data_IF_723867836061
#
_entry.id   IF_723867836061
#
_cell.length_a   1.000
_cell.length_b   1.000
_cell.length_c   1.000
_cell.angle_alpha   90.00
_cell.angle_beta   90.00
_cell.angle_gamma   90.00
#
_symmetry.space_group_name_H-M   'P 1'
#
loop_
_entity.id
_entity.type
_entity.pdbx_description
1 polymer ?
#
# COMPACT_ATOMS: atom_id res chain seq x y z
N UNK A 1 11.25 -0.83 45.16
CA UNK A 1 10.19 -1.12 44.17
C UNK A 1 9.19 -0.11 44.51
N UNK A 2 9.35 0.47 43.46
CA UNK A 2 8.46 1.47 43.17
C UNK A 2 8.05 1.62 41.15
N UNK A 3 6.44 1.15 41.38
CA UNK A 3 5.75 1.47 40.99
C UNK A 3 5.84 2.27 39.68
N UNK A 4 6.49 1.60 38.46
CA UNK A 4 6.27 2.04 36.97
C UNK A 4 6.70 0.42 35.93
N UNK A 5 6.03 -0.81 36.35
CA UNK A 5 6.18 -1.93 35.76
C UNK A 5 4.44 -2.09 35.72
N UNK A 6 3.71 -1.53 35.71
CA UNK A 6 1.98 -1.51 35.47
C UNK A 6 1.68 -0.55 34.12
N UNK A 7 2.67 -1.07 32.84
CA UNK A 7 1.38 -0.63 31.74
C UNK A 7 0.03 -1.52 31.62
N UNK A 8 -0.83 -0.70 31.63
CA UNK A 8 -2.28 -1.26 32.01
C UNK A 8 -2.59 -1.68 30.32
N UNK A 9 -2.92 -3.11 30.55
CA UNK A 9 -3.11 -3.99 29.66
C UNK A 9 -4.35 -4.14 29.41
N UNK A 10 -4.58 -3.02 28.20
CA UNK A 10 -5.65 -3.49 27.03
C UNK A 10 -5.98 -1.80 26.25
N UNK A 11 -4.88 -1.46 25.64
CA UNK A 11 -5.28 -1.24 24.20
C UNK A 11 -5.00 -2.18 23.06
N UNK A 12 -6.14 -3.43 23.29
CA UNK A 12 -5.92 -4.23 21.83
C UNK A 12 -6.18 -3.19 20.89
N UNK A 13 -4.88 -3.60 20.09
CA UNK A 13 -4.78 -2.60 18.75
C UNK A 13 -5.70 -2.63 18.00
N UNK A 14 -6.40 -1.57 17.37
CA UNK A 14 -7.56 -1.75 16.56
C UNK A 14 -6.94 -2.54 15.23
N UNK A 15 -8.36 -3.93 15.01
CA UNK A 15 -7.76 -4.94 13.88
C UNK A 15 -7.70 -3.91 12.82
N UNK A 16 -6.89 -4.36 11.71
CA UNK A 16 -6.87 -3.96 10.28
C UNK A 16 -8.52 -3.19 9.80
N UNK A 17 -9.32 -4.27 9.70
CA UNK A 17 -10.50 -3.85 9.30
C UNK A 17 -11.42 -2.64 10.10
N UNK A 18 -11.40 -2.23 11.42
CA UNK A 18 -11.83 -1.45 12.10
C UNK A 18 -10.76 -0.21 12.18
N UNK A 19 -9.66 0.42 11.49
CA UNK A 19 -9.13 1.31 11.34
C UNK A 19 -9.43 2.35 10.31
N UNK A 20 -10.16 3.23 10.85
CA UNK A 20 -11.60 4.19 10.23
C UNK A 20 -10.37 4.62 8.99
N UNK A 21 -11.05 4.86 7.55
CA UNK A 21 -10.77 5.62 6.48
C UNK A 21 -9.23 4.33 5.84
N UNK A 22 -9.08 3.54 6.21
CA UNK A 22 -8.40 2.69 5.55
C UNK A 22 -9.16 1.37 5.42
N UNK A 23 -8.79 1.33 4.00
CA UNK A 23 -9.27 -0.41 3.35
C UNK A 23 -8.79 -1.45 3.48
N UNK A 24 -8.81 -2.29 4.35
CA UNK A 24 -8.20 -3.45 4.75
C UNK A 24 -7.24 -3.64 5.44
N UNK A 25 -7.16 -2.19 6.45
CA UNK A 25 -6.54 -1.48 6.92
C UNK A 25 -4.92 -0.64 6.72
N UNK A 26 -4.23 -0.86 5.66
CA UNK A 26 -3.34 -0.52 4.96
C UNK A 26 -3.41 -0.04 3.57
N UNK A 27 -4.78 0.35 2.98
CA UNK A 27 -4.85 1.16 1.92
C UNK A 27 -5.68 2.32 1.87
N UNK A 28 -5.22 3.20 1.46
CA UNK A 28 -5.88 4.69 1.47
C UNK A 28 -6.63 4.53 0.06
N UNK A 29 -7.98 4.85 -0.47
CA UNK A 29 -8.70 5.14 -1.14
C UNK A 29 -9.29 6.48 -1.69
N UNK A 30 -9.32 6.88 -2.27
CA UNK A 30 -10.15 8.05 -2.94
C UNK A 30 -11.82 7.48 -2.94
N UNK A 31 -12.43 8.13 -2.89
CA UNK A 31 -13.85 7.92 -2.88
C UNK A 31 -14.24 7.31 -4.35
N UNK A 32 -13.60 8.30 -5.04
CA UNK A 32 -14.16 7.53 -6.44
C UNK A 32 -13.32 5.88 -6.77
N UNK A 33 -11.84 5.80 -6.17
CA UNK A 33 -11.39 4.29 -5.89
C UNK A 33 -12.25 3.24 -5.34
N UNK A 34 -12.88 3.94 -4.28
CA UNK A 34 -13.79 2.86 -3.34
C UNK A 34 -14.92 2.38 -4.19
N UNK A 35 -15.44 3.56 -4.80
CA UNK A 35 -16.39 3.04 -5.63
C UNK A 35 -16.48 2.26 -6.85
N UNK A 36 -15.70 2.53 -7.36
CA UNK A 36 -14.94 1.21 -8.52
C UNK A 36 -14.74 0.17 -7.81
N UNK A 37 -14.30 -0.26 -6.51
CA UNK A 37 -13.78 -1.05 -6.07
C UNK A 37 -15.72 -2.21 -5.62
N UNK A 38 -16.12 -1.24 -5.67
CA UNK A 38 -17.57 -1.73 -4.90
C UNK A 38 -18.27 -2.29 -6.41
N UNK A 39 -18.46 -1.25 -7.32
CA UNK A 39 -19.26 -2.19 -8.53
C UNK A 39 -18.23 -2.88 -9.27
N UNK A 40 -17.05 -3.33 -8.91
CA UNK A 40 -16.35 -4.52 -9.74
C UNK A 40 -16.56 -5.35 -8.69
N UNK A 41 -17.03 -5.64 -7.29
CA UNK A 41 -17.11 -6.55 -6.72
C UNK A 41 -18.59 -7.05 -6.86
N UNK A 42 -19.14 -6.15 -7.04
CA UNK A 42 -20.91 -6.38 -7.29
C UNK A 42 -21.20 -7.19 -8.50
N UNK A 43 -20.13 -6.70 -9.82
CA UNK A 43 -20.46 -7.14 -10.92
C UNK A 43 -19.69 -8.52 -11.22
N UNK A 44 -18.60 -9.04 -10.34
CA UNK A 44 -17.86 -10.29 -9.82
C UNK A 44 -18.49 -11.11 -9.65
N UNK A 45 -19.43 -10.78 -8.33
CA UNK A 45 -21.07 -11.76 -7.87
C UNK A 45 -21.99 -11.62 -7.99
N UNK A 46 -22.35 -10.79 -9.74
CA UNK A 46 -23.56 -11.26 -10.89
C UNK A 46 -22.63 -11.69 -11.35
N UNK A 47 -21.28 -12.23 -12.08
CA UNK A 47 -21.41 -12.90 -12.75
C UNK A 47 -20.82 -14.41 -12.25
N UNK A 48 -20.53 -15.14 -10.78
CA UNK A 48 -20.34 -15.71 -10.34
C UNK A 48 -21.10 -17.40 -9.97
N UNK A 49 -22.13 -17.15 -11.07
CA UNK A 49 -23.51 -17.90 -11.30
C UNK A 49 -22.52 -19.16 -12.99
N UNK A 50 -21.67 -18.90 -13.07
CA UNK A 50 -21.35 -19.90 -14.05
C UNK A 50 -20.43 -19.97 -14.30
N UNK A 51 -18.81 -19.55 -14.06
CA UNK A 51 -17.80 -20.17 -13.80
C UNK A 51 -16.66 -19.46 -12.36
N UNK A 52 -16.23 -19.44 -11.84
CA UNK A 52 -15.23 -18.63 -10.81
C UNK A 52 -13.64 -18.43 -11.44
N UNK A 53 -13.30 -17.93 -12.33
CA UNK A 53 -11.92 -17.19 -12.57
C UNK A 53 -11.72 -16.45 -11.63
N UNK A 54 -11.56 -16.66 -9.99
CA UNK A 54 -11.03 -16.03 -9.18
C UNK A 54 -9.97 -14.63 -10.17
N UNK A 55 -10.36 -13.35 -10.30
CA UNK A 55 -9.92 -12.68 -10.42
C UNK A 55 -8.86 -12.14 -9.40
N UNK A 56 -7.39 -12.26 -8.82
CA UNK A 56 -6.96 -11.54 -7.97
C UNK A 56 -6.46 -9.65 -7.61
N UNK A 57 -7.51 -9.37 -9.09
CA UNK A 57 -7.28 -7.81 -9.04
C UNK A 57 -8.36 -7.33 -8.73
N UNK A 58 -8.54 -5.83 -7.52
CA UNK A 58 -9.89 -5.72 -7.05
C UNK A 58 -10.12 -4.64 -8.69
N UNK A 59 -9.07 -4.08 -9.11
CA UNK A 59 -9.29 -2.99 -10.62
C UNK A 59 -8.85 -3.51 -11.60
N UNK A 60 -9.88 -3.21 -12.68
CA UNK A 60 -9.62 -3.92 -13.68
C UNK A 60 -8.61 -2.29 -14.79
N UNK A 61 -8.64 -1.66 -13.75
CA UNK A 61 -8.20 -0.35 -15.18
C UNK A 61 -6.95 -0.30 -15.14
N UNK A 62 -6.60 -0.26 -16.20
CA UNK A 62 -5.16 0.04 -16.99
C UNK A 62 -4.36 1.49 -16.41
N UNK A 63 -5.32 2.16 -16.17
CA UNK A 63 -4.65 3.37 -16.22
C UNK A 63 -3.78 3.82 -14.77
N UNK A 64 -4.48 2.97 -13.70
CA UNK A 64 -3.86 2.81 -12.73
C UNK A 64 -2.76 2.17 -12.77
N UNK A 65 -1.86 1.76 -12.99
CA UNK A 65 -0.67 1.07 -13.08
C UNK A 65 0.43 1.99 -14.29
N UNK A 66 1.51 2.09 -13.22
CA UNK A 66 3.04 2.24 -13.58
C UNK A 66 3.33 2.14 -14.77
N UNK A 67 2.72 3.29 -15.80
CA UNK A 67 2.80 3.46 -17.20
C UNK A 67 4.25 3.19 -17.96
N UNK A 68 4.99 3.70 -17.35
CA UNK A 68 6.52 4.19 -17.77
C UNK A 68 7.20 3.87 -16.40
N UNK A 69 8.35 2.77 -16.99
CA UNK A 69 9.40 2.51 -16.08
C UNK A 69 10.76 2.90 -16.62
N UNK A 70 11.83 3.34 -15.96
CA UNK A 70 11.92 3.06 -14.36
C UNK A 70 10.76 3.35 -13.30
N UNK A 71 10.00 3.17 -12.35
CA UNK A 71 9.61 4.08 -11.53
C UNK A 71 10.43 4.92 -9.76
N UNK A 72 10.33 6.51 -10.29
CA UNK A 72 10.92 7.16 -9.99
C UNK A 72 10.26 7.05 -8.22
N UNK A 73 11.75 7.04 -7.36
CA UNK A 73 11.37 7.11 -5.59
C UNK A 73 12.06 7.87 -4.75
N UNK A 74 11.77 7.81 -3.73
CA UNK A 74 12.07 9.11 -3.05
C UNK A 74 11.95 8.18 -1.57
N UNK A 75 13.36 8.33 -0.85
CA UNK A 75 13.42 8.20 0.18
C UNK A 75 13.94 9.44 1.41
N UNK A 76 12.98 9.26 1.89
CA UNK A 76 12.56 10.68 3.08
C UNK A 76 13.42 10.10 4.28
N UNK A 77 14.32 9.89 4.47
CA UNK A 77 15.02 9.76 6.17
C UNK A 77 15.26 10.29 6.55
N UNK A 78 14.65 11.57 6.71
CA UNK A 78 14.08 12.80 7.89
C UNK A 78 13.26 12.49 8.64
N UNK A 79 12.53 11.35 8.04
CA UNK A 79 11.04 10.48 9.00
C UNK A 79 11.59 9.47 9.66
N UNK A 80 12.72 9.03 9.94
CA UNK A 80 13.06 7.97 10.25
C UNK A 80 12.96 6.64 9.59
N UNK A 81 12.54 6.75 8.41
CA UNK A 81 12.65 5.72 7.75
C UNK A 81 13.66 4.85 7.27
N UNK A 82 14.08 3.65 7.57
CA UNK A 82 15.33 2.66 7.30
C UNK A 82 15.23 2.49 5.74
N UNK A 83 16.85 3.20 5.62
CA UNK A 83 16.68 3.25 3.89
C UNK A 83 17.29 1.66 3.99
N UNK A 84 18.15 1.11 4.33
CA UNK A 84 18.86 -0.12 4.09
C UNK A 84 17.09 -1.25 3.63
N UNK A 85 16.70 -0.83 4.78
CA UNK A 85 15.17 -2.17 4.55
C UNK A 85 14.38 -1.69 3.20
N UNK A 86 14.03 -0.23 2.98
CA UNK A 86 13.78 0.04 1.35
C UNK A 86 14.28 -0.23 0.34
N UNK A 87 15.87 -0.38 0.49
CA UNK A 87 16.66 -0.76 -0.86
C UNK A 87 16.87 -2.06 -0.77
N UNK A 88 16.68 -2.85 0.70
CA UNK A 88 16.61 -4.30 0.20
C UNK A 88 15.40 -5.28 -0.32
N UNK A 89 14.08 -4.25 -0.37
CA UNK A 89 12.42 -4.15 -0.65
C UNK A 89 12.82 -4.06 -2.50
N UNK A 90 13.25 -3.01 -2.59
CA UNK A 90 13.39 -2.32 -4.23
C UNK A 90 14.40 -3.43 -4.62
N UNK A 91 15.39 -4.20 -4.08
CA UNK A 91 16.22 -5.02 -5.08
C UNK A 91 15.43 -6.35 -4.89
N UNK A 92 14.33 -6.59 -3.80
CA UNK A 92 13.83 -8.29 -4.86
C UNK A 92 12.76 -8.05 -5.18
N UNK A 93 11.95 -7.00 -5.15
CA UNK A 93 11.42 -6.40 -6.63
C UNK A 93 12.15 -6.53 -8.19
N UNK A 94 13.12 -6.22 -8.08
CA UNK A 94 13.99 -5.68 -9.28
C UNK A 94 14.54 -7.29 -9.60
N UNK A 95 14.86 -8.29 -8.77
CA UNK A 95 15.00 -9.57 -8.56
C UNK A 95 14.07 -10.22 -9.30
N UNK A 96 12.88 -10.59 -8.77
CA UNK A 96 11.89 -11.51 -8.63
C UNK A 96 11.10 -10.15 -9.57
N UNK A 97 11.38 -9.56 -10.74
CA UNK A 97 10.28 -9.12 -11.74
C UNK A 97 10.83 -8.69 -12.79
N UNK A 98 10.27 -7.87 -13.37
CA UNK A 98 10.52 -7.03 -14.25
C UNK A 98 10.61 -5.24 -14.30
N UNK A 99 9.72 -4.96 -13.40
CA UNK A 99 9.82 -3.61 -12.75
C UNK A 99 11.69 -3.08 -12.20
N UNK A 100 11.57 -2.06 -12.88
CA UNK A 100 12.64 -1.47 -12.34
C UNK A 100 12.68 -0.39 -11.96
N UNK A 101 13.48 0.56 -10.88
CA UNK A 101 13.44 1.75 -9.88
C UNK A 101 14.09 2.41 -10.03
N UNK A 102 13.57 3.82 -9.68
CA UNK A 102 15.24 4.96 -10.34
C UNK A 102 14.79 6.03 -8.67
N UNK A 103 16.30 5.92 -8.24
CA UNK A 103 16.36 6.62 -6.66
C UNK A 103 16.36 8.38 -7.00
N UNK A 104 15.36 9.35 -6.98
CA UNK A 104 15.73 10.29 -6.92
C UNK A 104 16.26 10.98 -4.90
N UNK A 105 17.09 11.55 -4.94
CA UNK A 105 17.36 12.53 -3.66
C UNK A 105 16.29 13.74 -3.32
N UNK A 106 15.09 13.91 -3.57
CA UNK A 106 14.53 14.89 -3.52
C UNK A 106 12.99 13.82 -4.09
N UNK A 107 11.79 14.73 -3.32
CA UNK A 107 10.38 14.35 -3.69
C UNK A 107 10.51 14.89 -5.63
N UNK A 108 9.95 13.66 -6.07
CA UNK A 108 9.47 13.92 -7.42
C UNK A 108 8.28 14.71 -7.60
N UNK A 109 8.54 15.31 -8.86
CA UNK A 109 7.63 16.86 -9.12
C UNK A 109 6.64 15.98 -9.97
N UNK A 110 6.77 14.58 -10.32
CA UNK A 110 5.41 13.75 -11.29
C UNK A 110 5.04 12.92 -9.90
N UNK A 111 4.41 11.79 -10.89
CA UNK A 111 3.94 10.52 -9.83
C UNK A 111 5.50 9.37 -9.60
N UNK A 112 5.72 9.42 -8.23
CA UNK A 112 6.59 8.45 -8.14
C UNK A 112 6.25 8.33 -6.41
N UNK A 113 7.19 7.22 -6.03
CA UNK A 113 6.96 6.84 -4.76
C UNK A 113 7.66 7.67 -3.79
N UNK A 114 6.91 8.07 -2.66
CA UNK A 114 7.87 8.30 -1.48
C UNK A 114 7.63 7.26 -0.10
N UNK A 115 8.86 6.44 0.37
CA UNK A 115 9.11 5.95 1.23
C UNK A 115 9.62 6.86 2.66
N UNK A 116 8.63 7.02 3.74
CA UNK A 116 9.14 7.66 4.81
C UNK A 116 8.07 6.91 6.12
N UNK A 117 8.60 7.17 7.09
CA UNK A 117 7.91 6.59 8.11
C UNK A 117 6.52 7.08 8.68
N UNK A 118 5.96 6.73 8.97
CA UNK A 118 3.95 7.63 9.06
C UNK A 118 3.96 7.21 10.75
N UNK A 119 2.76 7.88 10.58
CA UNK A 119 2.45 7.87 12.31
C UNK A 119 1.26 6.45 12.38
N UNK A 120 0.55 5.49 11.42
CA UNK A 120 -0.33 5.47 11.40
C UNK A 120 -1.90 6.36 11.62
#
# INVERSE_FOLDING_TARGET
>A
PTSRDEMPFEDTPAKPDQLPYMFEGDILLSEEQLQTIIRNTEDQLWIKGENPRVRRSLTSYLASRWSTLPIPYYINTQSGVSEAAVLAGIARWEADTCIKFTRQYSLPSRNGIEFFLGSG
#
